data_IF_482021115032
#
_entry.id   IF_482021115032
#
_cell.length_a   1.000
_cell.length_b   1.000
_cell.length_c   1.000
_cell.angle_alpha   90.00
_cell.angle_beta   90.00
_cell.angle_gamma   90.00
#
_symmetry.space_group_name_H-M   'P 1'
#
loop_
_entity.id
_entity.type
_entity.pdbx_description
1 polymer ?
#
# COMPACT_ATOMS: atom_id res chain seq x y z
N UNK A 1 53.27 -53.28 26.05
CA UNK A 1 52.84 -52.23 25.19
C UNK A 1 51.42 -52.44 24.62
N UNK A 2 50.63 -51.16 25.57
CA UNK A 2 49.61 -51.16 25.37
C UNK A 2 49.74 -49.92 24.20
N UNK A 3 48.94 -50.10 23.18
CA UNK A 3 48.23 -48.95 22.10
C UNK A 3 47.31 -48.24 22.30
N UNK A 4 47.33 -47.00 23.18
CA UNK A 4 46.02 -46.10 23.30
C UNK A 4 45.95 -44.89 21.68
N UNK A 5 44.57 -45.74 21.45
CA UNK A 5 44.17 -45.37 20.16
C UNK A 5 43.14 -44.38 20.60
N UNK A 6 43.56 -42.86 20.36
CA UNK A 6 42.87 -41.58 20.78
C UNK A 6 41.63 -41.47 19.25
N UNK A 7 40.94 -41.48 19.73
CA UNK A 7 39.47 -41.63 18.80
C UNK A 7 38.97 -39.38 18.81
N UNK A 8 39.53 -39.18 17.77
CA UNK A 8 39.27 -37.70 17.60
C UNK A 8 37.34 -37.53 17.26
N UNK A 9 37.13 -37.80 17.85
CA UNK A 9 35.15 -37.26 18.00
C UNK A 9 35.23 -35.51 16.84
N UNK A 10 35.21 -35.57 15.82
CA UNK A 10 34.55 -34.10 15.14
C UNK A 10 33.17 -33.75 15.44
N UNK A 11 32.83 -33.28 15.64
CA UNK A 11 31.35 -33.15 16.55
C UNK A 11 31.00 -31.37 15.17
N UNK A 12 30.62 -32.01 13.76
CA UNK A 12 30.05 -31.47 13.10
C UNK A 12 29.10 -30.48 13.32
N UNK A 13 29.18 -28.99 13.62
CA UNK A 13 27.83 -28.29 14.67
C UNK A 13 27.27 -28.02 13.20
N UNK A 14 26.39 -28.42 12.62
CA UNK A 14 25.46 -27.54 11.65
C UNK A 14 24.69 -26.88 12.12
N UNK A 15 25.25 -25.50 11.95
CA UNK A 15 23.92 -24.34 12.18
C UNK A 15 23.58 -24.64 11.11
N UNK A 16 22.24 -25.01 11.33
CA UNK A 16 20.51 -24.84 10.81
C UNK A 16 20.50 -23.29 11.06
N UNK A 17 21.01 -22.38 10.20
CA UNK A 17 20.17 -21.15 9.90
C UNK A 17 18.24 -21.42 9.39
N UNK A 18 17.70 -22.01 10.48
CA UNK A 18 16.51 -21.75 10.13
C UNK A 18 15.95 -19.98 9.36
N UNK A 19 15.69 -20.18 8.41
CA UNK A 19 15.26 -18.86 7.61
C UNK A 19 13.91 -18.87 8.41
N UNK A 20 13.86 -18.29 9.09
CA UNK A 20 12.23 -17.15 9.49
C UNK A 20 11.91 -17.26 8.26
N UNK A 21 10.60 -18.11 7.70
CA UNK A 21 10.00 -17.34 7.27
C UNK A 21 8.67 -16.22 7.53
N UNK A 22 9.06 -15.44 7.37
CA UNK A 22 8.37 -14.12 7.42
C UNK A 22 6.93 -13.80 6.43
N UNK A 23 5.72 -13.72 7.18
CA UNK A 23 4.75 -13.50 6.61
C UNK A 23 4.75 -12.12 5.93
N UNK A 24 4.93 -11.81 4.90
CA UNK A 24 4.42 -10.57 3.82
C UNK A 24 3.01 -9.71 3.91
N UNK A 25 2.99 -8.82 4.59
CA UNK A 25 1.66 -7.90 4.47
C UNK A 25 1.44 -7.66 2.90
N UNK A 26 0.02 -7.93 2.60
CA UNK A 26 -0.31 -7.51 1.40
C UNK A 26 -1.50 -6.85 0.95
N UNK A 27 -1.11 -5.62 0.28
CA UNK A 27 -1.88 -4.50 0.40
C UNK A 27 -2.33 -4.79 -1.01
N UNK A 28 -3.97 -3.81 -1.39
CA UNK A 28 -4.54 -3.94 -2.55
C UNK A 28 -4.32 -2.78 -3.21
N UNK A 29 -3.43 -2.25 -4.12
CA UNK A 29 -3.47 -0.64 -4.55
C UNK A 29 -4.60 -0.23 -5.42
N UNK A 30 -5.01 0.56 -4.65
CA UNK A 30 -6.12 1.86 -5.19
C UNK A 30 -7.62 0.74 -4.50
N UNK A 31 -7.42 -0.01 -3.55
CA UNK A 31 -8.24 -0.89 -3.32
C UNK A 31 -8.52 -2.68 -4.23
N UNK A 32 -9.06 -3.05 -4.41
CA UNK A 32 -9.41 -4.59 -5.09
C UNK A 32 -9.71 -4.41 -6.14
N UNK A 33 -9.80 -3.19 -6.95
CA UNK A 33 -10.31 -3.06 -8.36
C UNK A 33 -10.03 -4.30 -9.22
N UNK A 34 -10.94 -4.21 -10.45
CA UNK A 34 -11.28 -5.30 -11.55
C UNK A 34 -11.73 -4.54 -12.94
N UNK A 35 -10.92 -5.20 -14.25
CA UNK A 35 -11.57 -4.57 -15.33
C UNK A 35 -12.27 -5.78 -16.15
N UNK A 36 -12.42 -5.09 -17.24
CA UNK A 36 -13.22 -6.17 -18.11
C UNK A 36 -11.84 -6.63 -19.29
N UNK A 37 -11.70 -7.42 -20.28
CA UNK A 37 -11.12 -7.36 -21.24
C UNK A 37 -11.12 -6.41 -22.17
N UNK A 38 -12.39 -5.36 -22.31
CA UNK A 38 -12.16 -4.21 -22.81
C UNK A 38 -11.65 -3.00 -22.17
N UNK A 39 -10.93 -3.12 -20.52
CA UNK A 39 -10.51 -2.17 -20.41
C UNK A 39 -11.30 -1.19 -19.55
N UNK A 40 -12.81 -1.74 -19.50
CA UNK A 40 -14.05 -0.91 -18.06
C UNK A 40 -13.99 -1.64 -17.15
N UNK A 41 -14.21 -0.73 -16.67
CA UNK A 41 -14.16 -1.06 -15.37
C UNK A 41 -14.74 -1.87 -14.02
N UNK A 42 -15.19 -2.83 -13.98
CA UNK A 42 -15.86 -3.64 -13.21
C UNK A 42 -16.38 -3.52 -11.56
N UNK A 43 -15.23 -3.39 -11.06
CA UNK A 43 -15.04 -2.58 -9.82
C UNK A 43 -14.07 -1.57 -9.83
N UNK A 44 -14.70 -0.31 -9.56
CA UNK A 44 -13.69 0.55 -9.53
C UNK A 44 -12.32 1.07 -8.84
N UNK A 45 -11.18 1.37 -8.92
CA UNK A 45 -10.48 1.92 -8.19
C UNK A 45 -10.69 2.75 -7.19
N UNK A 46 -10.43 2.96 -6.34
CA UNK A 46 -9.96 3.98 -5.11
C UNK A 46 -11.73 4.15 -4.76
N UNK A 47 -12.57 2.83 -4.47
CA UNK A 47 -14.19 3.28 -4.14
C UNK A 47 -14.28 2.34 -2.84
N UNK A 48 -15.37 2.72 -2.31
CA UNK A 48 -16.07 1.65 -0.96
C UNK A 48 -16.16 0.54 -1.21
N UNK A 49 -16.40 -0.35 -2.77
CA UNK A 49 -16.51 -1.49 -3.16
C UNK A 49 -15.13 -1.92 -3.41
N UNK A 50 -14.10 -1.08 -3.47
CA UNK A 50 -13.41 -1.65 -3.85
C UNK A 50 -12.52 -2.45 -2.98
N UNK A 51 -12.39 -1.38 -1.49
CA UNK A 51 -12.53 -1.85 -0.28
C UNK A 51 -13.13 -3.41 0.31
N UNK A 52 -14.35 -3.59 0.20
CA UNK A 52 -15.08 -4.24 0.13
C UNK A 52 -14.30 -5.46 -0.25
N UNK A 53 -14.10 -5.32 -1.34
CA UNK A 53 -13.50 -6.40 -2.38
C UNK A 53 -12.44 -7.25 -2.34
N UNK A 54 -11.50 -6.19 -1.54
CA UNK A 54 -10.21 -6.28 -0.84
C UNK A 54 -10.06 -7.00 0.72
N UNK A 55 -11.24 -6.58 1.14
CA UNK A 55 -11.53 -7.58 2.60
C UNK A 55 -11.88 -8.95 2.22
N UNK A 56 -12.89 -9.05 1.25
CA UNK A 56 -13.16 -10.23 0.88
C UNK A 56 -12.50 -11.24 0.53
N UNK A 57 -10.79 -10.61 -0.32
CA UNK A 57 -10.41 -11.73 -0.70
C UNK A 57 -9.05 -12.12 0.23
N UNK A 58 -9.70 -11.41 1.33
CA UNK A 58 -8.39 -11.89 2.73
C UNK A 58 -7.22 -10.86 2.08
N UNK A 59 -6.90 -9.65 1.25
CA UNK A 59 -5.94 -8.17 2.12
C UNK A 59 -6.00 -8.23 3.32
N UNK A 60 -4.70 -7.25 3.76
CA UNK A 60 -4.50 -7.22 5.18
C UNK A 60 -4.92 -5.22 4.82
N UNK A 61 -4.59 -5.07 4.17
CA UNK A 61 -5.30 -3.57 3.39
C UNK A 61 -5.65 -2.84 2.15
N UNK A 62 -5.60 -2.07 2.06
CA UNK A 62 -5.55 -0.97 0.41
C UNK A 62 -4.22 -0.14 0.48
N UNK A 63 -4.63 0.63 -0.57
CA UNK A 63 -3.83 1.80 -0.42
C UNK A 63 -4.78 2.54 -1.15
N UNK A 64 -4.78 3.95 -1.52
CA UNK A 64 -5.73 5.20 -1.59
C UNK A 64 -5.08 6.55 -1.51
N UNK A 65 -5.62 7.17 -2.98
CA UNK A 65 -4.63 8.28 -3.26
C UNK A 65 -5.84 9.59 -2.71
N UNK A 66 -5.39 10.43 -1.58
CA UNK A 66 -5.84 11.63 -1.44
C UNK A 66 -5.63 12.88 -1.73
N UNK A 67 -6.48 13.38 -2.43
CA UNK A 67 -7.06 14.89 -3.35
C UNK A 67 -7.86 15.70 -2.28
N UNK A 68 -7.73 16.97 -2.91
CA UNK A 68 -8.53 18.30 -2.20
C UNK A 68 -9.32 18.26 -3.62
N UNK A 69 -10.79 19.32 -3.30
CA UNK A 69 -11.66 19.71 -4.17
C UNK A 69 -11.09 20.96 -3.78
N UNK A 70 -12.30 22.35 -4.84
CA UNK A 70 -11.94 23.26 -4.72
C UNK A 70 -11.98 23.91 -3.55
N UNK A 71 -12.89 23.54 -2.87
CA UNK A 71 -13.23 24.12 -1.70
C UNK A 71 -13.22 23.39 -0.59
N UNK A 72 -11.68 22.09 -0.68
CA UNK A 72 -10.98 21.68 0.01
C UNK A 72 -11.10 20.31 0.59
N UNK A 73 -12.42 19.73 0.55
CA UNK A 73 -13.07 18.39 0.68
C UNK A 73 -11.88 17.07 0.14
N UNK A 74 -11.90 16.36 1.35
CA UNK A 74 -11.03 15.66 1.22
C UNK A 74 -11.43 14.19 -0.14
N UNK A 75 -10.67 13.90 -0.98
CA UNK A 75 -11.91 12.77 -2.28
C UNK A 75 -10.47 11.75 -2.45
N UNK A 76 -10.92 10.50 -2.86
CA UNK A 76 -10.16 9.28 -3.38
C UNK A 76 -10.47 9.02 -4.60
N UNK A 77 -9.47 9.57 -5.17
CA UNK A 77 -8.53 9.81 -6.24
C UNK A 77 -7.43 9.64 -7.03
N UNK A 78 -7.35 8.80 -7.56
CA UNK A 78 -5.87 8.64 -7.90
C UNK A 78 -5.00 9.64 -8.78
N UNK A 79 -5.81 10.06 -9.85
CA UNK A 79 -5.41 11.39 -11.32
C UNK A 79 -6.26 12.84 -10.67
N UNK A 80 -5.42 13.57 -11.70
CA UNK A 80 -5.50 15.13 -11.19
C UNK A 80 -7.48 15.82 -11.86
N UNK A 81 -7.30 14.33 -12.37
CA UNK A 81 -8.79 14.84 -13.87
C UNK A 81 -9.66 13.00 -13.33
N UNK A 82 -11.02 13.69 -13.47
CA UNK A 82 -11.84 12.95 -13.77
C UNK A 82 -12.08 11.63 -14.96
N UNK A 83 -11.21 11.96 -15.90
CA UNK A 83 -11.43 11.66 -17.37
C UNK A 83 -11.64 9.83 -17.53
N UNK A 84 -10.79 9.29 -16.63
CA UNK A 84 -10.20 7.93 -16.48
C UNK A 84 -11.09 7.00 -15.87
N UNK A 85 -12.07 7.29 -14.96
CA UNK A 85 -12.17 6.63 -13.56
C UNK A 85 -13.85 7.20 -13.47
N UNK A 86 -14.05 8.58 -13.91
CA UNK A 86 -15.61 8.29 -14.03
C UNK A 86 -16.18 9.07 -14.88
N UNK A 87 -17.86 9.14 -14.86
CA UNK A 87 -18.44 9.38 -15.88
C UNK A 87 -19.29 10.53 -15.70
N UNK A 88 -19.97 11.26 -16.97
CA UNK A 88 -21.17 12.11 -16.08
C UNK A 88 -22.46 11.47 -15.51
N UNK A 89 -22.75 12.10 -14.32
CA UNK A 89 -23.98 11.51 -13.27
C UNK A 89 -25.41 11.32 -13.84
N UNK A 90 -25.77 12.04 -15.03
CA UNK A 90 -26.98 12.26 -15.99
C UNK A 90 -26.98 11.42 -16.69
N UNK A 91 -26.34 11.05 -18.20
CA UNK A 91 -26.83 9.92 -19.01
C UNK A 91 -25.02 9.16 -19.07
N UNK A 92 -24.29 9.30 -17.83
CA UNK A 92 -23.33 8.40 -18.11
C UNK A 92 -22.27 8.27 -18.98
N UNK A 93 -22.61 9.60 -19.84
CA UNK A 93 -21.67 10.11 -21.13
C UNK A 93 -20.08 10.06 -20.67
N UNK A 94 -18.80 9.66 -21.28
CA UNK A 94 -17.61 9.57 -21.36
C UNK A 94 -17.35 11.10 -21.14
N UNK A 95 -16.26 11.55 -20.06
CA UNK A 95 -15.91 13.23 -20.18
C UNK A 95 -15.10 13.23 -21.32
N UNK A 96 -15.13 14.19 -22.07
CA UNK A 96 -14.53 14.77 -23.57
C UNK A 96 -13.29 15.45 -23.44
N UNK A 97 -13.94 16.37 -22.83
CA UNK A 97 -12.36 17.70 -22.02
C UNK A 97 -11.89 17.30 -20.82
N UNK A 98 -10.73 17.60 -20.50
CA UNK A 98 -10.35 17.59 -19.17
C UNK A 98 -10.94 17.76 -17.96
N UNK A 99 -11.74 17.41 -16.66
CA UNK A 99 -12.30 18.18 -15.63
C UNK A 99 -11.42 17.06 -14.80
N UNK A 100 -10.80 18.73 -14.29
CA UNK A 100 -9.95 18.95 -13.12
C UNK A 100 -10.61 18.26 -11.90
N UNK A 101 -10.16 17.93 -10.61
CA UNK A 101 -10.74 17.58 -9.43
C UNK A 101 -10.74 18.91 -8.90
N UNK A 102 -9.47 20.06 -8.95
CA UNK A 102 -9.23 20.71 -7.92
C UNK A 102 -10.21 22.40 -8.62
N UNK A 103 -10.60 22.19 -9.42
CA UNK A 103 -11.87 23.02 -10.34
C UNK A 103 -12.98 22.69 -10.12
N UNK A 104 -13.74 21.57 -8.97
CA UNK A 104 -14.64 21.27 -8.67
C UNK A 104 -15.18 21.81 -7.04
N UNK A 105 -16.14 22.35 -6.94
CA UNK A 105 -16.81 21.84 -5.26
C UNK A 105 -17.26 20.85 -4.80
N UNK A 106 -17.19 20.08 -3.84
CA UNK A 106 -17.61 18.98 -3.30
C UNK A 106 -19.09 18.63 -3.49
N UNK A 107 -20.16 19.24 -3.91
CA UNK A 107 -21.69 19.54 -4.35
C UNK A 107 -21.38 19.32 -5.61
N UNK A 108 -20.77 20.05 -6.41
CA UNK A 108 -20.68 19.82 -8.17
C UNK A 108 -20.27 18.38 -8.53
N UNK A 109 -18.65 17.85 -7.60
CA UNK A 109 -18.65 16.68 -7.64
C UNK A 109 -19.30 15.21 -7.55
N UNK A 110 -20.18 15.74 -6.53
CA UNK A 110 -21.17 14.32 -5.90
C UNK A 110 -22.41 14.50 -6.83
N UNK A 111 -22.65 15.83 -7.68
CA UNK A 111 -24.01 16.32 -8.35
C UNK A 111 -24.01 15.89 -10.03
N UNK A 112 -22.40 15.99 -10.63
CA UNK A 112 -22.60 15.82 -11.65
C UNK A 112 -21.80 14.44 -12.43
N UNK A 113 -21.06 13.52 -11.63
CA UNK A 113 -20.07 12.96 -11.89
C UNK A 113 -20.13 11.08 -11.09
N UNK A 114 -20.18 10.67 -11.36
CA UNK A 114 -20.66 8.69 -10.58
C UNK A 114 -18.64 7.98 -11.05
N UNK A 115 -18.11 6.98 -10.48
CA UNK A 115 -17.59 6.10 -10.93
C UNK A 115 -17.90 5.34 -11.86
N UNK A 116 -16.63 5.11 -13.08
CA UNK A 116 -17.29 4.25 -14.16
C UNK A 116 -17.07 3.03 -13.39
N UNK A 117 -18.36 2.16 -13.99
CA UNK A 117 -18.62 0.90 -13.57
C UNK A 117 -19.29 0.55 -14.57
N UNK A 118 -18.46 -1.05 -14.95
CA UNK A 118 -20.02 -2.31 -15.71
C UNK A 118 -21.90 -2.43 -15.23
N UNK A 119 -21.08 -2.47 -13.84
CA UNK A 119 -21.89 -2.85 -13.15
C UNK A 119 -22.86 -1.63 -12.77
N UNK A 120 -24.27 -1.12 -12.71
CA UNK A 120 -24.72 0.15 -12.09
C UNK A 120 -24.62 0.26 -11.14
N UNK A 121 -24.97 -0.88 -10.22
CA UNK A 121 -25.09 -0.44 -8.75
C UNK A 121 -23.35 0.08 -8.52
N UNK A 122 -22.46 -0.42 -8.94
CA UNK A 122 -20.95 0.45 -8.60
C UNK A 122 -20.97 2.13 -9.29
N UNK A 123 -21.78 2.29 -9.67
CA UNK A 123 -21.77 3.45 -10.41
C UNK A 123 -22.18 4.63 -9.30
N UNK A 124 -21.50 4.55 -8.19
CA UNK A 124 -21.72 5.71 -7.20
C UNK A 124 -20.73 7.03 -7.21
N UNK A 125 -20.71 7.99 -6.45
CA UNK A 125 -20.08 9.27 -6.40
C UNK A 125 -18.49 8.57 -6.30
N UNK A 126 -17.81 9.65 -6.40
CA UNK A 126 -16.14 9.44 -5.73
C UNK A 126 -16.25 9.47 -4.28
N UNK A 127 -15.91 9.00 -3.63
CA UNK A 127 -15.92 8.49 -2.37
C UNK A 127 -15.03 10.10 -1.34
N UNK A 128 -15.49 10.08 -0.37
CA UNK A 128 -14.56 10.99 0.35
C UNK A 128 -13.19 9.79 1.11
N UNK A 129 -12.56 10.86 1.63
CA UNK A 129 -11.80 9.83 2.66
C UNK A 129 -11.73 9.33 4.05
N UNK A 130 -13.05 10.07 4.77
CA UNK A 130 -14.01 9.38 5.57
C UNK A 130 -14.65 7.84 5.02
N UNK A 131 -15.47 8.32 3.86
CA UNK A 131 -16.18 7.20 3.24
C UNK A 131 -15.26 5.96 3.38
N UNK A 132 -14.07 5.71 2.97
CA UNK A 132 -13.42 4.83 2.75
C UNK A 132 -12.76 4.58 4.15
N UNK A 133 -12.59 5.77 4.88
CA UNK A 133 -11.74 5.07 6.20
C UNK A 133 -12.92 4.31 6.93
N UNK A 134 -14.17 4.77 6.99
CA UNK A 134 -15.18 3.70 7.40
C UNK A 134 -15.21 2.70 6.74
N UNK A 135 -15.33 2.64 5.53
CA UNK A 135 -15.43 0.98 5.19
C UNK A 135 -14.17 0.18 5.99
N UNK A 136 -13.05 0.90 5.39
CA UNK A 136 -11.52 0.62 6.31
C UNK A 136 -11.69 -0.38 7.55
N UNK A 137 -12.67 0.18 8.45
CA UNK A 137 -12.73 0.01 9.77
C UNK A 137 -14.04 -1.32 10.18
N UNK A 138 -15.28 -0.60 8.98
CA UNK A 138 -16.19 -1.86 8.87
C UNK A 138 -15.47 -3.18 8.23
N UNK A 139 -14.87 -3.36 7.99
CA UNK A 139 -13.96 -4.01 7.01
C UNK A 139 -12.93 -5.33 7.89
N UNK A 140 -12.49 -4.34 9.12
CA UNK A 140 -11.14 -4.18 9.70
C UNK A 140 -10.07 -4.55 8.69
N UNK A 141 -10.11 -3.91 8.28
CA UNK A 141 -8.68 -4.16 6.77
C UNK A 141 -7.88 -2.43 6.99
N UNK A 142 -6.62 -2.47 7.31
CA UNK A 142 -5.54 -1.45 6.84
C UNK A 142 -5.65 -0.23 6.02
N UNK A 143 -6.25 0.84 6.19
CA UNK A 143 -6.04 1.82 4.85
C UNK A 143 -4.13 2.64 5.22
N UNK A 144 -3.60 2.34 3.85
CA UNK A 144 -2.58 3.11 3.46
C UNK A 144 -2.99 4.01 2.87
N UNK A 145 -2.35 5.35 3.46
CA UNK A 145 -2.72 6.93 2.81
C UNK A 145 -1.23 7.45 2.02
N UNK A 146 -1.63 7.31 0.59
CA UNK A 146 -0.92 8.21 -0.36
C UNK A 146 -1.49 9.47 -0.39
N UNK A 147 -0.68 10.14 0.30
CA UNK A 147 -1.11 11.77 0.41
C UNK A 147 -0.24 13.18 0.07
N UNK A 148 -0.36 14.34 0.02
CA UNK A 148 0.31 14.93 -0.10
C UNK A 148 -0.79 15.78 1.09
N UNK A 149 -1.35 15.84 1.34
CA UNK A 149 -2.83 16.51 2.27
C UNK A 149 -2.29 16.60 3.83
N UNK A 150 -1.83 17.41 4.45
CA UNK A 150 -1.73 17.43 5.44
C UNK A 150 -2.65 16.92 6.33
N UNK A 151 -3.70 17.01 6.43
CA UNK A 151 -5.03 17.08 7.11
C UNK A 151 -5.73 15.58 7.54
N UNK A 152 -5.39 15.23 6.15
CA UNK A 152 -5.54 13.95 6.09
C UNK A 152 -4.72 12.51 6.81
N UNK A 153 -3.87 12.98 7.40
CA UNK A 153 -3.02 12.07 8.62
C UNK A 153 -3.79 11.70 9.64
N UNK A 154 -4.13 14.02 9.99
CA UNK A 154 -4.52 13.56 11.71
C UNK A 154 -6.11 12.99 11.03
N UNK A 155 -7.18 12.88 10.22
CA UNK A 155 -8.27 12.74 9.82
C UNK A 155 -7.80 11.13 10.05
N UNK A 156 -7.29 10.44 9.66
CA UNK A 156 -7.15 9.07 9.61
C UNK A 156 -6.40 8.71 11.03
N UNK A 157 -6.10 9.29 12.18
CA UNK A 157 -5.09 9.66 13.57
C UNK A 157 -6.61 9.68 14.37
N UNK A 158 -7.72 10.07 13.75
CA UNK A 158 -8.36 10.43 14.66
C UNK A 158 -9.63 9.13 14.31
N UNK A 159 -9.83 8.45 12.87
CA UNK A 159 -10.68 7.53 12.50
C UNK A 159 -10.36 6.28 13.07
N UNK A 160 -9.00 6.22 12.69
CA UNK A 160 -8.19 4.41 12.92
C UNK A 160 -7.62 4.68 14.14
N UNK A 161 -7.07 5.28 15.18
CA UNK A 161 -6.26 5.37 16.08
C UNK A 161 -5.29 5.34 15.18
N UNK A 162 -4.10 4.88 15.53
CA UNK A 162 -2.28 3.92 15.01
C UNK A 162 -2.40 2.94 13.93
N UNK A 163 -4.17 2.61 13.60
CA UNK A 163 -4.40 1.17 12.78
C UNK A 163 -4.07 2.01 11.21
N UNK A 164 -3.25 2.48 11.02
CA UNK A 164 -3.54 2.72 9.02
C UNK A 164 -2.04 2.97 8.91
N UNK A 165 -1.46 3.24 7.66
CA UNK A 165 -0.42 3.64 7.42
C UNK A 165 -0.02 4.89 6.35
N UNK A 166 1.26 5.65 7.02
CA UNK A 166 1.83 6.88 6.20
C UNK A 166 2.55 6.52 5.49
N UNK A 167 2.45 6.53 4.34
CA UNK A 167 2.78 6.35 2.88
C UNK A 167 2.98 7.64 1.79
N UNK A 168 4.33 8.49 2.21
CA UNK A 168 4.54 9.65 1.24
C UNK A 168 5.80 9.73 1.55
N UNK A 169 6.45 11.03 0.63
CA UNK A 169 8.10 11.20 0.46
C UNK A 169 8.28 12.24 1.53
N UNK A 170 9.58 12.40 2.32
CA UNK A 170 9.96 13.34 2.90
C UNK A 170 10.23 13.16 4.08
N UNK A 171 11.04 13.27 4.54
CA UNK A 171 11.43 12.73 5.88
C UNK A 171 11.14 13.75 7.15
N UNK A 172 11.32 14.97 7.12
CA UNK A 172 10.52 15.99 7.87
C UNK A 172 9.02 15.70 7.97
N UNK A 173 8.22 15.77 6.89
CA UNK A 173 6.86 15.41 7.29
C UNK A 173 7.09 14.73 8.15
N UNK A 174 7.41 13.23 8.02
CA UNK A 174 7.12 12.12 8.55
C UNK A 174 7.65 11.95 10.00
N UNK A 175 8.41 12.70 10.19
CA UNK A 175 8.52 13.23 11.53
C UNK A 175 7.84 13.85 12.11
N UNK A 176 7.13 14.73 11.43
CA UNK A 176 6.20 15.45 12.06
C UNK A 176 4.73 14.41 12.59
N UNK A 177 4.45 13.34 11.28
CA UNK A 177 3.09 12.43 11.77
C UNK A 177 3.48 11.80 12.99
N UNK A 178 5.23 11.59 13.19
CA UNK A 178 5.15 10.69 14.14
C UNK A 178 5.08 11.57 15.96
N UNK A 179 5.02 12.88 15.71
CA UNK A 179 4.66 13.43 17.17
C UNK A 179 3.35 13.11 17.31
N UNK A 180 2.52 12.84 16.49
CA UNK A 180 0.69 12.43 17.36
C UNK A 180 0.14 11.14 16.65
N UNK A 181 1.39 10.57 16.07
CA UNK A 181 0.82 9.02 15.96
C UNK A 181 1.47 7.93 15.59
N UNK A 182 1.58 6.65 16.39
CA UNK A 182 2.70 5.56 16.14
C UNK A 182 1.87 4.53 14.78
N UNK A 183 1.26 5.09 13.97
CA UNK A 183 0.99 4.32 12.97
C UNK A 183 2.45 3.37 12.07
N UNK A 184 2.13 3.38 11.21
CA UNK A 184 3.02 2.58 10.73
C UNK A 184 3.45 3.48 9.47
N UNK A 185 5.01 3.99 9.40
CA UNK A 185 5.86 5.15 8.24
C UNK A 185 6.29 4.41 7.16
N UNK A 186 6.05 4.25 5.96
CA UNK A 186 6.28 3.73 4.70
C UNK A 186 6.90 4.66 4.06
N UNK A 187 8.54 5.45 4.02
CA UNK A 187 8.97 5.86 3.03
C UNK A 187 9.30 6.04 1.62
N UNK A 188 8.50 6.66 0.96
CA UNK A 188 9.15 6.55 -0.17
C UNK A 188 10.03 6.99 -0.96
N UNK A 189 11.13 6.42 -1.46
CA UNK A 189 12.39 6.63 -1.83
C UNK A 189 12.33 6.60 -3.32
N UNK A 190 13.41 7.12 -4.20
CA UNK A 190 13.79 6.48 -5.22
C UNK A 190 15.44 5.69 -5.39
N UNK A 191 15.84 6.05 -4.51
CA UNK A 191 17.76 5.91 -4.20
C UNK A 191 18.21 5.57 -3.13
N UNK A 192 19.37 5.52 -2.80
CA UNK A 192 19.98 5.52 -1.84
C UNK A 192 20.46 3.75 -1.45
N UNK A 193 21.70 3.88 -0.61
CA UNK A 193 22.28 2.78 -0.13
C UNK A 193 21.71 2.25 1.32
N UNK A 194 21.45 0.75 1.42
CA UNK A 194 20.82 0.29 2.75
C UNK A 194 21.10 1.54 4.08
N UNK A 195 21.94 1.24 4.09
CA UNK A 195 22.55 2.34 5.62
C UNK A 195 22.40 3.69 5.66
N UNK A 196 22.00 4.62 4.17
CA UNK A 196 21.53 6.13 4.08
C UNK A 196 20.02 5.78 4.21
N UNK A 197 19.31 4.70 3.87
CA UNK A 197 18.00 4.61 4.26
C UNK A 197 18.23 4.50 5.70
N UNK A 198 18.41 3.10 6.25
CA UNK A 198 18.59 3.08 7.55
C UNK A 198 18.20 3.91 8.62
N UNK A 199 19.67 5.46 7.95
CA UNK A 199 19.97 6.66 8.84
C UNK A 199 18.59 7.61 9.03
N UNK A 200 17.92 7.59 7.51
CA UNK A 200 16.85 8.12 6.93
C UNK A 200 15.46 7.99 8.45
N UNK A 201 15.75 6.38 8.34
CA UNK A 201 14.34 5.88 9.05
C UNK A 201 14.74 5.78 10.38
N UNK A 202 15.95 5.70 11.04
CA UNK A 202 15.98 6.43 12.56
C UNK A 202 16.09 7.86 13.09
N UNK A 203 16.16 8.50 11.90
CA UNK A 203 15.75 10.17 12.67
C UNK A 203 14.06 10.33 12.31
N UNK A 204 12.88 9.21 11.85
CA UNK A 204 11.41 9.03 11.80
C UNK A 204 11.46 8.47 13.18
N UNK A 205 11.89 7.46 13.75
CA UNK A 205 11.64 6.66 14.93
C UNK A 205 10.30 5.80 14.82
N UNK A 206 10.52 5.07 15.53
CA UNK A 206 9.26 3.92 15.66
C UNK A 206 9.06 3.37 14.68
N UNK A 207 7.89 2.77 14.24
CA UNK A 207 7.55 1.40 13.16
C UNK A 207 7.27 2.41 12.02
N UNK A 208 8.75 2.06 10.99
CA UNK A 208 8.86 2.64 9.91
C UNK A 208 9.62 1.33 9.04
N UNK A 209 9.17 2.01 7.56
CA UNK A 209 10.03 1.27 6.70
C UNK A 209 10.13 2.19 5.36
N UNK A 210 10.60 1.40 4.37
CA UNK A 210 10.27 1.97 3.29
C UNK A 210 9.91 1.61 1.82
N UNK A 211 9.58 2.36 0.82
CA UNK A 211 8.60 1.87 -0.51
C UNK A 211 9.07 2.38 -1.31
N UNK A 212 9.37 2.15 -2.20
CA UNK A 212 9.55 2.22 -3.73
C UNK A 212 9.25 1.59 -4.98
N UNK A 213 9.28 1.93 -6.20
CA UNK A 213 8.49 1.45 -7.36
C UNK A 213 10.00 0.75 -8.23
N UNK A 214 11.20 1.43 -7.56
CA UNK A 214 12.58 0.87 -8.03
C UNK A 214 13.17 -0.54 -7.89
N UNK A 215 12.43 -1.44 -8.24
CA UNK A 215 12.59 -3.06 -7.85
C UNK A 215 13.69 -3.34 -7.59
N UNK A 216 15.14 -2.98 -8.42
CA UNK A 216 16.76 -3.24 -8.47
C UNK A 216 17.09 -2.26 -7.16
N UNK A 217 16.41 -1.76 -6.44
CA UNK A 217 16.95 -1.40 -5.33
C UNK A 217 16.62 -2.73 -4.21
N UNK A 218 16.29 -3.84 -4.77
CA UNK A 218 15.27 -4.84 -3.59
C UNK A 218 16.61 -5.95 -3.95
N UNK A 219 17.75 -6.03 -3.65
CA UNK A 219 18.45 -7.24 -4.05
C UNK A 219 18.53 -7.66 -2.22
N UNK A 220 18.60 -8.88 -1.91
CA UNK A 220 18.28 -9.46 -1.30
C UNK A 220 19.51 -8.97 0.26
N UNK A 221 20.81 -8.92 -0.29
CA UNK A 221 21.52 -7.90 0.76
C UNK A 221 21.04 -6.39 1.27
N UNK A 222 20.34 -5.82 -0.08
CA UNK A 222 19.93 -4.79 0.64
C UNK A 222 18.22 -4.91 1.73
N UNK A 223 17.38 -5.75 1.48
CA UNK A 223 16.28 -6.13 1.77
C UNK A 223 16.92 -6.75 3.00
N UNK A 224 17.71 -7.39 3.17
CA UNK A 224 18.29 -8.09 4.64
C UNK A 224 18.67 -7.35 5.47
N UNK A 225 19.71 -5.92 4.96
CA UNK A 225 20.31 -5.16 6.20
C UNK A 225 18.92 -4.18 6.88
N UNK A 226 18.01 -3.88 5.84
CA UNK A 226 16.91 -3.13 6.26
C UNK A 226 16.23 -4.03 7.80
N UNK A 227 15.88 -5.03 7.36
CA UNK A 227 14.98 -5.83 7.50
C UNK A 227 16.01 -6.18 9.28
N UNK A 228 17.10 -6.37 9.18
CA UNK A 228 17.91 -6.81 10.37
C UNK A 228 17.83 -5.77 11.34
N UNK A 229 17.85 -4.63 10.34
CA UNK A 229 17.62 -3.16 11.36
C UNK A 229 16.34 -3.08 12.39
N UNK A 230 14.97 -3.75 12.07
CA UNK A 230 13.94 -3.74 12.71
C UNK A 230 12.95 -2.60 11.54
N UNK A 231 13.66 -2.83 10.04
CA UNK A 231 12.62 -1.37 9.33
C UNK A 231 12.00 -2.65 8.35
N UNK A 232 10.36 -2.18 8.20
CA UNK A 232 9.68 -2.55 7.20
C UNK A 232 10.27 -2.72 5.55
N UNK A 233 10.23 -3.30 4.26
CA UNK A 233 10.34 -3.37 2.59
C UNK A 233 9.06 -3.39 2.39
N UNK A 234 8.65 -2.41 1.25
CA UNK A 234 7.70 -2.45 0.73
C UNK A 234 7.95 -2.50 -0.93
N UNK A 235 7.44 -3.49 -1.76
CA UNK A 235 7.72 -3.38 -2.62
C UNK A 235 6.10 -2.97 -3.38
N UNK A 236 6.18 -1.78 -4.51
CA UNK A 236 5.22 -1.52 -4.81
C UNK A 236 4.80 -1.36 -6.38
N UNK A 237 3.92 -2.19 -6.66
CA UNK A 237 3.36 -2.69 -8.08
C UNK A 237 4.43 -2.88 -9.39
N UNK A 238 4.95 -3.91 -8.96
CA UNK A 238 6.23 -4.23 -9.76
C UNK A 238 5.17 -5.16 -10.40
N UNK A 239 5.83 -5.16 -11.87
CA UNK A 239 5.66 -6.20 -12.93
C UNK A 239 5.61 -7.81 -12.06
N UNK A 240 5.30 -8.89 -12.83
CA UNK A 240 5.41 -10.04 -11.70
C UNK A 240 6.78 -10.51 -11.77
N UNK A 241 7.66 -10.83 -12.87
CA UNK A 241 8.33 -11.08 -12.53
C UNK A 241 9.18 -10.45 -11.68
N UNK A 242 9.35 -9.12 -11.47
CA UNK A 242 9.97 -8.41 -10.07
C UNK A 242 9.40 -8.13 -8.98
N UNK A 243 8.22 -8.83 -8.65
CA UNK A 243 7.06 -8.49 -7.70
C UNK A 243 7.68 -10.06 -7.01
N UNK A 244 7.61 -11.40 -7.86
CA UNK A 244 8.64 -12.48 -7.59
C UNK A 244 9.40 -12.40 -7.06
N UNK A 245 10.37 -11.43 -7.52
CA UNK A 245 11.75 -10.97 -7.06
C UNK A 245 12.00 -10.88 -5.55
N UNK A 246 11.14 -9.83 -5.72
CA UNK A 246 11.30 -9.29 -4.34
C UNK A 246 10.70 -9.83 -3.15
N UNK A 247 9.89 -10.54 -3.59
CA UNK A 247 9.24 -11.54 -2.36
C UNK A 247 10.31 -12.64 -2.06
N UNK A 248 11.05 -12.82 -2.87
CA UNK A 248 12.31 -13.83 -2.81
C UNK A 248 13.46 -13.31 -2.18
N UNK A 249 13.56 -12.08 -2.18
CA UNK A 249 14.95 -11.01 -1.60
C UNK A 249 14.38 -10.65 -0.09
N UNK A 250 12.80 -10.86 0.41
CA UNK A 250 13.02 -10.56 2.00
C UNK A 250 11.93 -9.26 2.17
N UNK A 251 11.63 -8.76 0.85
CA UNK A 251 10.30 -7.42 1.57
C UNK A 251 9.70 -8.48 2.16
N UNK A 252 8.72 -7.34 3.05
CA UNK A 252 7.66 -7.40 4.67
C UNK A 252 6.60 -7.18 3.86
N UNK A 253 6.49 -5.84 3.00
CA UNK A 253 5.02 -5.59 2.45
C UNK A 253 5.46 -5.58 0.99
N UNK A 254 3.81 -6.07 0.20
CA UNK A 254 3.95 -5.79 -1.03
C UNK A 254 2.33 -5.30 -1.51
N UNK A 255 2.73 -4.02 -1.93
CA UNK A 255 1.80 -3.31 -2.54
C UNK A 255 1.28 -3.69 -3.91
N UNK A 256 0.22 -4.21 -4.77
CA UNK A 256 -0.11 -5.36 -5.56
C UNK A 256 -1.30 -4.91 -6.53
N UNK A 257 -1.38 -4.46 -7.63
CA UNK A 257 -2.49 -4.69 -8.78
C UNK A 257 -3.52 -5.86 -8.65
N UNK A 258 -2.45 -6.94 -8.46
CA UNK A 258 -3.17 -7.83 -8.94
C UNK A 258 -3.97 -8.39 -7.88
N UNK A 259 -5.12 -9.40 -8.61
CA UNK A 259 -6.42 -10.07 -8.09
C UNK A 259 -5.94 -11.61 -7.60
N UNK A 260 -5.66 -11.22 -5.58
CA UNK A 260 -5.07 -12.41 -5.39
C UNK A 260 -6.59 -13.40 -5.19
N UNK A 261 -6.65 -14.79 -5.00
CA UNK A 261 -7.81 -15.27 -4.91
C UNK A 261 -7.72 -15.34 -3.31
N UNK A 262 -8.91 -15.43 -2.93
CA UNK A 262 -9.19 -15.26 -1.37
C UNK A 262 -8.43 -16.62 -0.63
N UNK A 263 -7.45 -15.72 0.42
CA UNK A 263 -6.73 -16.79 1.37
C UNK A 263 -5.72 -17.07 0.81
N UNK A 264 -5.28 -16.83 -0.36
CA UNK A 264 -4.15 -17.82 -1.15
C UNK A 264 -2.81 -16.51 -0.33
N UNK A 265 -3.00 -15.73 -0.27
CA UNK A 265 -1.79 -14.90 -0.14
C UNK A 265 -1.18 -14.74 1.40
N UNK A 266 -2.17 -15.39 2.35
CA UNK A 266 -1.40 -15.88 3.46
C UNK A 266 -0.55 -16.90 3.67
N UNK A 267 -0.45 -17.80 2.52
CA UNK A 267 0.52 -19.10 2.44
C UNK A 267 1.91 -18.16 1.49
N UNK A 268 2.10 -16.83 1.13
CA UNK A 268 3.11 -16.55 0.68
C UNK A 268 4.19 -16.35 1.58
N UNK A 269 5.19 -17.51 1.43
CA UNK A 269 6.27 -17.45 2.80
C UNK A 269 7.66 -17.19 1.75
N UNK A 270 8.11 -16.47 2.28
CA UNK A 270 9.94 -16.27 1.89
C UNK A 270 10.53 -17.57 2.02
N UNK A 271 11.21 -18.36 1.32
CA UNK A 271 12.11 -19.54 1.52
C UNK A 271 13.40 -18.96 1.83
#
# INVERSE_FOLDING_TARGET
>A
MNKIFTTLTFIILTISVAGQSRDIHVFAHRGCWSKTEAGEFIIPENSVAAVAEAARRGYEGIECDVHLTKDGKMVILHDRTLNRTARKAGDYSKLQEPVYLKDLTFEELRRDYVLESEDPKLRTPIPTLEEILTECRRQGIIPMLHSAVWASYEVAQEMMGDDWICFTKGVEKMQKVRQFSDCTILLAINDGTAEENIARLKSIGGNCGISTMKYRLYTADFCKALTDAGYEVQASIFPFAEEKLAIGNGITYLLTDRILPSGKWKKIKTR
#
